data_IF_011449875662
#
_entry.id   IF_011449875662
#
_cell.length_a   1.000
_cell.length_b   1.000
_cell.length_c   1.000
_cell.angle_alpha   90.00
_cell.angle_beta   90.00
_cell.angle_gamma   90.00
#
_symmetry.space_group_name_H-M   'P 1'
#
loop_
_entity.id
_entity.type
_entity.pdbx_description
1 polymer ?
#
# COMPACT_ATOMS: atom_id res chain seq x y z
N UNK A 1 -12.68 15.82 8.53
CA UNK A 1 -11.93 15.89 9.96
C UNK A 1 -12.31 16.63 11.04
N UNK A 2 -11.86 16.23 11.75
CA UNK A 2 -11.99 17.24 13.92
C UNK A 2 -10.78 17.75 13.27
N UNK A 3 -11.13 19.31 14.05
CA UNK A 3 -10.42 20.10 14.49
C UNK A 3 -9.03 19.76 15.30
N UNK A 4 -9.52 18.22 15.94
CA UNK A 4 -8.06 18.38 16.76
C UNK A 4 -7.08 17.11 15.53
N UNK A 5 -7.84 16.72 15.03
CA UNK A 5 -6.45 15.46 13.96
C UNK A 5 -6.31 16.85 13.29
N UNK A 6 -6.63 17.65 12.90
CA UNK A 6 -5.53 18.72 11.96
C UNK A 6 -4.56 18.80 12.71
N UNK A 7 -5.15 19.54 14.19
CA UNK A 7 -3.86 20.17 15.63
C UNK A 7 -2.87 19.68 15.60
N UNK A 8 -3.05 18.15 15.87
CA UNK A 8 -2.34 16.64 15.80
C UNK A 8 -1.15 16.55 14.63
N UNK A 9 -1.79 16.53 13.37
CA UNK A 9 -1.24 16.43 12.75
C UNK A 9 0.27 17.24 12.34
N UNK A 10 -0.28 18.75 12.48
CA UNK A 10 0.65 19.96 12.07
C UNK A 10 1.60 20.00 13.19
N UNK A 11 1.56 19.88 14.69
CA UNK A 11 1.90 19.53 15.66
C UNK A 11 3.34 18.63 15.57
N UNK A 12 2.65 17.44 15.16
CA UNK A 12 3.80 16.34 14.75
C UNK A 12 4.55 16.94 13.52
N UNK A 13 4.29 17.82 12.35
CA UNK A 13 5.15 18.09 11.34
C UNK A 13 6.19 18.84 12.27
N UNK A 14 5.54 19.69 13.09
CA UNK A 14 6.32 21.30 13.43
C UNK A 14 7.79 20.18 13.86
N UNK A 15 7.30 19.47 14.95
CA UNK A 15 8.48 18.36 15.65
C UNK A 15 9.00 17.57 14.45
N UNK A 16 8.85 17.56 13.21
CA UNK A 16 9.82 16.31 12.30
C UNK A 16 10.79 16.15 12.56
N UNK A 17 12.17 17.15 12.88
CA UNK A 17 13.42 17.30 13.19
C UNK A 17 13.63 16.31 14.26
N UNK A 18 12.95 16.31 15.36
CA UNK A 18 13.27 15.80 16.67
C UNK A 18 12.95 14.28 16.79
N UNK A 19 12.17 13.44 15.61
CA UNK A 19 11.47 12.43 15.43
C UNK A 19 12.23 11.56 14.53
N UNK A 20 12.99 10.04 15.41
CA UNK A 20 13.21 8.90 14.86
C UNK A 20 12.41 8.01 14.98
N UNK A 21 12.64 6.90 14.38
CA UNK A 21 12.00 5.90 13.81
C UNK A 21 12.87 4.76 15.34
N UNK A 22 11.93 4.00 16.24
CA UNK A 22 12.47 3.72 17.05
C UNK A 22 13.46 2.26 16.54
N UNK A 23 14.71 1.98 16.59
CA UNK A 23 15.38 0.93 16.20
C UNK A 23 14.78 -0.77 17.01
N UNK A 24 15.06 -2.21 16.01
CA UNK A 24 15.12 -2.96 16.84
C UNK A 24 15.80 -4.25 16.01
N UNK A 25 15.70 -5.37 16.23
CA UNK A 25 16.17 -6.55 15.29
C UNK A 25 15.40 -6.47 13.97
N UNK A 26 16.34 -7.69 13.11
CA UNK A 26 15.20 -7.97 11.98
C UNK A 26 14.18 -8.31 12.06
N UNK A 27 13.85 -9.44 13.26
CA UNK A 27 12.67 -10.40 13.79
C UNK A 27 11.86 -9.13 14.72
N UNK A 28 12.49 -8.24 15.23
CA UNK A 28 11.54 -7.20 16.12
C UNK A 28 10.62 -6.27 15.37
N UNK A 29 11.45 -5.85 13.90
CA UNK A 29 10.92 -5.02 12.97
C UNK A 29 9.83 -5.44 12.55
N UNK A 30 10.05 -6.97 12.30
CA UNK A 30 9.18 -7.84 11.25
C UNK A 30 7.78 -8.52 12.49
N UNK A 31 7.88 -8.91 13.62
CA UNK A 31 7.32 -8.96 14.35
C UNK A 31 5.81 -7.74 14.78
N UNK A 32 6.69 -6.61 14.51
CA UNK A 32 5.38 -4.92 14.93
C UNK A 32 4.78 -5.02 13.61
N UNK A 33 5.38 -5.67 12.04
CA UNK A 33 4.39 -5.34 11.14
C UNK A 33 3.59 -6.48 10.93
N UNK A 34 3.64 -7.55 11.75
CA UNK A 34 3.05 -8.64 11.05
C UNK A 34 1.50 -8.12 11.52
N UNK A 35 1.00 -7.26 12.25
CA UNK A 35 -0.72 -7.01 12.63
C UNK A 35 -1.29 -6.04 11.50
N UNK A 36 -0.31 -5.63 10.69
CA UNK A 36 -0.73 -4.65 9.24
C UNK A 36 -0.40 -5.91 8.37
N UNK A 37 -0.02 -6.85 8.19
CA UNK A 37 0.38 -7.53 7.03
C UNK A 37 0.08 -9.30 7.08
N UNK A 38 -1.15 -9.03 8.39
CA UNK A 38 -1.53 -10.84 8.75
C UNK A 38 -1.51 -11.92 6.99
N UNK A 39 -0.85 -11.83 6.58
CA UNK A 39 -0.85 -13.01 5.48
C UNK A 39 0.27 -13.05 4.50
N UNK A 40 1.22 -12.14 5.47
CA UNK A 40 2.49 -12.05 4.79
C UNK A 40 3.21 -13.23 6.07
N UNK A 41 4.42 -14.14 5.19
CA UNK A 41 4.96 -15.32 6.59
C UNK A 41 5.79 -14.22 7.10
N UNK A 42 6.49 -14.94 7.63
CA UNK A 42 7.42 -14.30 8.96
C UNK A 42 8.74 -13.70 7.96
N UNK A 43 9.09 -15.04 7.44
CA UNK A 43 10.66 -14.85 6.04
C UNK A 43 9.79 -13.39 5.26
N UNK A 44 9.20 -13.38 4.99
CA UNK A 44 8.83 -12.95 4.06
C UNK A 44 8.58 -10.76 4.81
N UNK A 45 8.06 -10.61 5.67
CA UNK A 45 8.89 -9.45 6.58
C UNK A 45 9.94 -9.19 6.98
N UNK A 46 10.69 -9.96 7.47
CA UNK A 46 12.08 -10.55 7.66
C UNK A 46 12.94 -9.67 7.02
N UNK A 47 12.60 -10.40 5.24
CA UNK A 47 12.81 -10.07 4.47
C UNK A 47 12.85 -8.37 4.01
N UNK A 48 11.86 -8.03 4.10
CA UNK A 48 11.23 -6.60 3.40
C UNK A 48 12.13 -5.76 4.66
N UNK A 49 12.32 -6.12 6.07
CA UNK A 49 13.15 -5.37 6.45
C UNK A 49 14.48 -5.16 6.16
N UNK A 50 14.96 -5.97 5.64
CA UNK A 50 16.73 -6.29 4.97
C UNK A 50 16.37 -4.83 3.97
N UNK A 51 15.36 -4.72 3.02
CA UNK A 51 15.30 -3.88 1.79
C UNK A 51 14.85 -2.40 2.32
N UNK A 52 13.47 -2.81 3.49
CA UNK A 52 12.84 -1.52 3.59
C UNK A 52 14.02 -0.52 4.88
N UNK A 53 14.97 -1.23 5.63
CA UNK A 53 15.05 -0.39 6.69
C UNK A 53 16.89 -0.35 6.45
N UNK A 54 17.56 0.37 7.50
CA UNK A 54 19.07 0.54 7.30
C UNK A 54 19.34 0.07 8.74
N UNK A 55 20.58 -0.51 8.50
CA UNK A 55 21.28 -0.92 9.98
C UNK A 55 21.59 0.34 11.11
N UNK A 56 22.06 0.65 11.55
CA UNK A 56 23.01 1.67 12.92
C UNK A 56 23.32 1.32 13.92
N UNK A 57 24.26 2.23 14.67
CA UNK A 57 25.00 1.50 16.27
C UNK A 57 23.74 0.91 16.86
N UNK A 58 22.40 1.74 16.78
CA UNK A 58 21.54 0.77 17.84
C UNK A 58 20.53 -0.14 17.29
N UNK A 59 21.06 -0.33 16.46
CA UNK A 59 20.20 -1.67 15.33
C UNK A 59 19.22 -1.37 14.13
N UNK A 60 18.21 -2.20 14.01
CA UNK A 60 17.66 -1.69 12.32
C UNK A 60 16.43 -0.45 12.29
N UNK A 61 16.49 0.56 11.50
CA UNK A 61 15.16 1.42 11.64
C UNK A 61 14.71 1.39 10.16
N UNK A 62 13.15 1.08 10.05
CA UNK A 62 12.72 1.60 9.02
C UNK A 62 12.98 2.91 8.32
N UNK A 63 13.57 2.86 6.83
CA UNK A 63 13.87 4.30 6.02
C UNK A 63 12.37 5.20 5.38
N UNK A 64 11.42 5.57 6.97
CA UNK A 64 10.27 6.17 6.41
C UNK A 64 10.47 6.96 7.45
N UNK A 65 10.13 8.00 6.72
CA UNK A 65 9.66 9.62 8.01
C UNK A 65 8.89 9.37 9.12
N UNK A 66 9.15 9.74 10.21
CA UNK A 66 8.58 9.48 10.79
C UNK A 66 7.53 10.16 11.25
N UNK A 67 7.16 11.04 10.48
CA UNK A 67 5.94 12.04 10.44
C UNK A 67 4.86 11.19 9.62
N UNK A 68 5.24 10.37 8.81
CA UNK A 68 4.09 9.56 8.49
C UNK A 68 3.16 8.84 9.02
N UNK A 69 1.82 8.97 8.91
CA UNK A 69 1.05 8.21 9.40
C UNK A 69 0.00 7.68 8.58
N UNK A 70 -0.89 5.98 8.77
CA UNK A 70 -1.51 6.04 8.38
C UNK A 70 -3.14 6.57 8.28
N UNK A 71 -3.42 7.26 7.18
CA UNK A 71 -4.33 8.50 7.31
C UNK A 71 -3.83 10.05 6.62
N UNK A 72 -4.22 10.55 5.35
CA UNK A 72 -4.14 11.52 5.04
C UNK A 72 -4.41 12.99 5.75
N UNK A 73 -3.67 13.98 5.58
CA UNK A 73 -3.72 15.22 5.58
C UNK A 73 -4.61 15.67 4.74
N UNK A 74 -5.94 16.42 5.77
CA UNK A 74 -7.01 17.20 4.67
C UNK A 74 -7.78 16.20 4.25
N UNK A 75 -9.33 16.84 3.68
CA UNK A 75 -10.26 16.19 3.44
C UNK A 75 -9.74 15.79 1.49
N UNK A 76 -8.77 14.61 1.63
CA UNK A 76 -8.91 14.07 0.61
C UNK A 76 -9.95 12.91 0.14
N UNK A 77 -10.32 13.31 -1.69
CA UNK A 77 -11.70 12.07 -2.03
C UNK A 77 -11.36 11.43 -3.04
N UNK A 78 -11.59 10.13 -3.53
CA UNK A 78 -11.30 9.60 -3.99
C UNK A 78 -11.70 10.13 -5.27
N UNK A 79 -12.84 10.29 -5.59
CA UNK A 79 -13.44 11.04 -6.79
C UNK A 79 -13.03 12.38 -7.16
N UNK A 80 -11.89 13.17 -6.36
CA UNK A 80 -11.10 14.11 -7.43
C UNK A 80 -9.99 13.51 -8.42
N UNK A 81 -9.76 12.11 -7.65
CA UNK A 81 -8.77 11.55 -9.05
C UNK A 81 -9.36 10.58 -9.97
N UNK A 82 -10.49 10.06 -9.70
CA UNK A 82 -11.29 8.72 -10.47
C UNK A 82 -11.29 9.57 -11.85
N UNK A 83 -11.71 10.56 -12.51
CA UNK A 83 -12.10 11.21 -13.37
C UNK A 83 -10.74 11.31 -14.31
N UNK A 84 -9.45 11.58 -13.74
CA UNK A 84 -8.42 10.87 -14.46
C UNK A 84 -7.80 9.89 -15.02
N UNK A 85 -8.55 9.01 -14.00
CA UNK A 85 -8.41 7.01 -14.20
C UNK A 85 -8.89 6.77 -15.70
N UNK A 86 -10.26 7.70 -16.07
CA UNK A 86 -11.02 7.35 -17.06
C UNK A 86 -10.59 7.84 -18.32
N UNK A 87 -9.96 8.99 -18.10
CA UNK A 87 -8.97 9.97 -18.95
C UNK A 87 -7.59 9.07 -19.89
N UNK A 88 -7.02 7.97 -18.99
CA UNK A 88 -5.95 7.40 -19.70
C UNK A 88 -6.28 6.80 -20.95
N UNK A 89 -5.12 6.86 -21.90
CA UNK A 89 -4.81 6.90 -23.09
C UNK A 89 -4.38 5.23 -23.54
N UNK A 90 -3.62 4.92 -22.68
CA UNK A 90 -2.91 3.77 -22.71
C UNK A 90 -3.85 2.29 -22.43
N UNK A 91 -3.08 0.89 -22.55
CA UNK A 91 -3.38 0.18 -21.89
C UNK A 91 -3.75 -0.13 -20.79
N UNK A 92 -4.99 -0.03 -20.01
CA UNK A 92 -4.96 -0.46 -18.17
C UNK A 92 -5.38 -1.58 -17.93
N UNK A 93 -4.61 -2.45 -16.83
CA UNK A 93 -5.05 -3.43 -16.46
C UNK A 93 -5.01 -3.32 -15.02
N UNK A 94 -5.99 -2.75 -14.20
CA UNK A 94 -6.47 -3.03 -13.00
C UNK A 94 -6.45 -4.33 -11.88
N UNK A 95 -5.54 -4.60 -10.88
CA UNK A 95 -6.12 -5.62 -9.88
C UNK A 95 -5.88 -5.57 -8.85
N UNK A 96 -7.40 -5.90 -8.17
CA UNK A 96 -7.65 -5.42 -6.82
C UNK A 96 -7.80 -6.83 -5.60
N UNK A 97 -7.52 -6.39 -4.66
CA UNK A 97 -8.16 -7.49 -3.59
C UNK A 97 -9.28 -7.10 -3.08
N UNK A 98 -10.37 -8.19 -2.85
CA UNK A 98 -11.65 -7.51 -2.53
C UNK A 98 -11.28 -7.83 -1.08
N UNK A 99 -10.52 -8.43 0.04
CA UNK A 99 -10.84 -8.87 1.28
C UNK A 99 -10.91 -7.82 2.12
N UNK A 100 -12.01 -7.82 2.77
CA UNK A 100 -12.60 -6.71 3.16
C UNK A 100 -12.34 -5.86 4.75
N UNK A 101 -11.35 -6.99 5.14
CA UNK A 101 -10.77 -7.17 6.94
C UNK A 101 -9.40 -7.18 6.73
N UNK A 102 -8.66 -6.51 5.28
CA UNK A 102 -7.24 -6.64 5.39
C UNK A 102 -6.97 -5.30 5.92
N UNK A 103 -6.26 -5.05 7.08
CA UNK A 103 -5.77 -3.75 7.82
C UNK A 103 -4.92 -3.08 6.75
N UNK A 104 -4.33 -3.55 5.61
CA UNK A 104 -3.94 -2.30 4.39
C UNK A 104 -4.72 -2.11 3.21
N UNK A 105 -5.89 -2.68 3.65
CA UNK A 105 -6.92 -2.45 2.20
C UNK A 105 -7.51 -1.45 2.30
N UNK A 106 -8.10 -1.09 0.99
CA UNK A 106 -8.83 0.32 0.42
C UNK A 106 -10.43 -0.17 1.03
N UNK A 107 -10.57 -1.65 1.07
CA UNK A 107 -12.25 -1.89 0.92
C UNK A 107 -12.87 -1.34 -0.22
N UNK A 108 -12.18 -1.30 -1.37
CA UNK A 108 -13.17 -0.96 -2.76
C UNK A 108 -13.83 -1.91 -3.41
N UNK A 109 -14.68 -1.80 -3.68
CA UNK A 109 -15.81 -2.47 -4.33
C UNK A 109 -15.27 -2.54 -5.91
N UNK A 110 -15.89 -3.54 -6.89
CA UNK A 110 -15.05 -3.55 -8.05
C UNK A 110 -15.96 -2.56 -8.65
N UNK A 111 -17.30 -2.19 -8.13
CA UNK A 111 -18.26 -0.96 -8.38
C UNK A 111 -17.82 0.12 -8.02
N UNK A 112 -16.79 0.44 -7.57
CA UNK A 112 -16.41 2.21 -7.38
C UNK A 112 -15.31 2.01 -8.27
N UNK A 113 -14.89 1.36 -8.90
CA UNK A 113 -14.14 1.85 -10.02
C UNK A 113 -13.92 1.40 -11.46
N UNK A 114 -14.62 0.04 -11.56
CA UNK A 114 -15.63 0.00 -13.07
C UNK A 114 -16.09 1.42 -13.86
N UNK A 115 -16.75 2.17 -12.88
CA UNK A 115 -17.56 3.30 -13.69
C UNK A 115 -16.20 4.28 -14.63
N UNK A 116 -14.99 4.23 -13.81
CA UNK A 116 -13.97 4.97 -14.29
C UNK A 116 -12.79 4.43 -15.04
N UNK A 117 -12.93 2.95 -15.46
CA UNK A 117 -11.84 2.47 -16.10
C UNK A 117 -12.11 3.44 -17.12
N UNK A 118 -10.50 3.89 -17.68
CA UNK A 118 -10.34 3.82 -19.46
C UNK A 118 -11.11 2.63 -20.05
N UNK A 119 -11.20 3.82 -21.26
CA UNK A 119 -11.78 2.88 -22.79
C UNK A 119 -10.96 1.47 -22.98
N UNK A 120 -11.55 0.43 -23.18
CA UNK A 120 -10.71 -0.91 -23.20
C UNK A 120 -9.97 -1.24 -21.99
N UNK A 121 -9.95 -0.59 -20.84
CA UNK A 121 -9.80 -1.08 -19.20
C UNK A 121 -10.00 -2.22 -19.41
N UNK A 122 -9.07 -2.89 -18.22
CA UNK A 122 -9.30 -4.36 -17.91
C UNK A 122 -9.81 -4.08 -15.96
N UNK A 123 -10.39 -5.20 -15.63
CA UNK A 123 -10.54 -5.16 -13.94
C UNK A 123 -9.98 -6.41 -13.08
N UNK A 124 -9.53 -6.90 -12.90
CA UNK A 124 -9.36 -7.78 -12.32
C UNK A 124 -9.36 -7.68 -10.61
N UNK A 125 -10.17 -8.88 -9.94
CA UNK A 125 -11.10 -8.50 -8.78
C UNK A 125 -11.15 -9.30 -7.76
N UNK A 126 -10.05 -10.26 -6.82
CA UNK A 126 -10.35 -11.21 -6.24
C UNK A 126 -10.93 -11.27 -4.79
N UNK A 127 -11.71 -11.95 -3.93
CA UNK A 127 -12.08 -11.78 -2.93
C UNK A 127 -11.04 -12.61 -1.70
N UNK A 128 -10.18 -13.09 -2.27
CA UNK A 128 -9.30 -14.21 -1.43
C UNK A 128 -8.11 -13.94 -1.35
N UNK A 129 -7.53 -13.04 -2.26
CA UNK A 129 -5.80 -12.56 -1.92
C UNK A 129 -5.84 -11.42 -1.81
N UNK A 130 -4.49 -11.55 -0.54
CA UNK A 130 -4.44 -9.66 0.36
C UNK A 130 -3.76 -8.45 -0.71
N UNK A 131 -3.93 -7.42 0.05
CA UNK A 131 -3.36 -6.35 -0.19
C UNK A 131 -1.80 -5.92 -0.65
N UNK A 132 -1.19 -6.95 -0.42
CA UNK A 132 0.36 -7.93 -1.19
C UNK A 132 -0.21 -8.47 -1.99
N UNK A 133 -1.30 -8.63 -3.41
CA UNK A 133 -1.19 -9.81 -3.97
C UNK A 133 -0.06 -10.23 -4.89
N UNK A 134 0.83 -9.41 -5.21
CA UNK A 134 1.45 -9.64 -6.10
C UNK A 134 3.07 -10.05 -5.51
N UNK A 135 3.06 -10.15 -3.64
CA UNK A 135 4.35 -11.27 -3.18
C UNK A 135 2.96 -12.36 -3.23
N UNK A 136 2.11 -12.25 -2.30
CA UNK A 136 1.35 -13.58 -1.89
C UNK A 136 0.84 -14.58 -3.28
N UNK A 137 0.70 -14.33 -4.70
CA UNK A 137 0.23 -14.95 -5.46
C UNK A 137 1.26 -14.13 -6.37
N UNK A 138 2.62 -14.49 -6.35
CA UNK A 138 3.78 -13.71 -7.27
C UNK A 138 3.38 -14.44 -8.48
N UNK A 139 3.42 -15.82 -9.10
CA UNK A 139 3.47 -16.83 -10.06
C UNK A 139 1.71 -16.05 -10.85
N UNK A 140 1.48 -16.14 -10.42
CA UNK A 140 -0.27 -15.77 -11.04
C UNK A 140 -0.26 -14.40 -11.04
N UNK A 141 0.16 -13.68 -10.55
CA UNK A 141 0.49 -11.83 -10.89
C UNK A 141 1.27 -11.67 -11.67
N UNK A 142 2.20 -12.37 -11.82
CA UNK A 142 3.02 -12.29 -13.13
C UNK A 142 2.74 -12.96 -14.37
N UNK A 143 1.86 -14.06 -14.43
CA UNK A 143 1.39 -14.85 -16.00
C UNK A 143 0.28 -13.59 -15.94
N UNK A 144 -0.52 -13.07 -15.15
CA UNK A 144 -2.05 -11.99 -15.58
C UNK A 144 -1.53 -11.36 -16.48
N UNK A 145 0.08 -10.61 -15.67
CA UNK A 145 0.68 -9.03 -16.52
C UNK A 145 1.22 -9.40 -17.64
N UNK A 146 2.06 -10.64 -17.60
CA UNK A 146 2.48 -11.13 -18.87
C UNK A 146 1.71 -11.40 -19.72
N UNK A 147 0.76 -11.78 -19.69
CA UNK A 147 -0.49 -12.20 -20.93
C UNK A 147 -1.19 -10.70 -20.80
N UNK A 148 -1.50 -9.77 -20.17
CA UNK A 148 -2.32 -8.51 -20.64
C UNK A 148 -0.65 -7.98 -21.97
N UNK A 149 0.51 -8.08 -21.18
CA UNK A 149 0.95 -7.30 -22.36
C UNK A 149 1.59 -8.10 -23.84
N UNK A 150 1.67 -9.08 -23.88
CA UNK A 150 1.40 -10.17 -25.14
C UNK A 150 1.15 -9.33 -26.35
N UNK A 151 -0.07 -8.51 -26.39
CA UNK A 151 -0.82 -8.01 -27.22
C UNK A 151 -0.22 -6.56 -27.95
N UNK A 152 0.70 -6.37 -27.10
CA UNK A 152 1.15 -4.45 -26.83
C UNK A 152 2.96 -5.22 -27.37
N UNK A 153 3.90 -6.31 -27.62
CA UNK A 153 4.69 -6.78 -28.01
C UNK A 153 4.73 -6.95 -29.33
#
# INVERSE_FOLDING_TARGET
>A
MRRADLASGLDRRRRRAELTRRPDTIEGLAERRQPMNPRLSREWLEYLVTVGARHDDEGWRWKIDPVLHLGGFGPWRPGWSLDHLAALEMPFLGVLSGVQDDPMGWKSRRGDIEPFLPPGGQLEFYDDIGHFLHIEQTRFIADLVLKFLEPLR
#
